data_IF_656988033912
#
_entry.id   IF_656988033912
#
_cell.length_a   1.000
_cell.length_b   1.000
_cell.length_c   1.000
_cell.angle_alpha   90.00
_cell.angle_beta   90.00
_cell.angle_gamma   90.00
#
_symmetry.space_group_name_H-M   'P 1'
#
loop_
_entity.id
_entity.type
_entity.pdbx_description
1 polymer ?
2 polymer ?
3 non-polymer ?
4 non-polymer ?
5 non-polymer ?
6 non-polymer ?
7 water ?
#
# COMPACT_ATOMS: atom_id res chain seq x y z
N UNK A 1 5.91 -11.63 -7.51
CA UNK A 1 7.16 -11.12 -7.02
C UNK A 1 8.29 -12.00 -7.57
N UNK A 2 9.32 -11.37 -8.13
CA UNK A 2 10.53 -12.04 -8.62
C UNK A 2 11.66 -11.83 -7.62
N UNK A 3 12.35 -12.90 -7.25
CA UNK A 3 13.52 -12.83 -6.40
C UNK A 3 13.29 -12.43 -4.96
N UNK A 4 12.07 -12.68 -4.47
CA UNK A 4 11.72 -12.46 -3.06
C UNK A 4 11.78 -13.77 -2.33
N UNK A 5 10.91 -13.94 -1.35
CA UNK A 5 10.78 -15.15 -0.54
C UNK A 5 9.35 -15.20 -0.06
N UNK A 6 8.92 -16.38 0.40
CA UNK A 6 7.59 -16.55 0.96
C UNK A 6 7.48 -15.63 2.19
N UNK A 7 6.39 -14.89 2.30
CA UNK A 7 6.16 -14.03 3.44
C UNK A 7 5.66 -14.98 4.51
N UNK A 8 6.40 -15.17 5.65
CA UNK A 8 5.95 -16.15 6.65
C UNK A 8 4.50 -15.84 7.05
N UNK A 9 3.65 -16.86 7.07
CA UNK A 9 2.24 -16.72 7.38
C UNK A 9 2.05 -15.81 8.61
N UNK A 10 1.29 -14.73 8.39
CA UNK A 10 0.97 -13.76 9.44
C UNK A 10 1.90 -12.56 9.47
N UNK A 11 2.99 -12.59 8.67
CA UNK A 11 3.90 -11.47 8.66
C UNK A 11 3.52 -10.39 7.66
N UNK A 12 2.56 -10.64 6.77
CA UNK A 12 2.05 -9.61 5.87
C UNK A 12 0.53 -9.55 6.12
N UNK A 13 0.08 -9.25 7.36
CA UNK A 13 -1.34 -9.39 7.70
C UNK A 13 -2.27 -8.40 7.07
N UNK A 14 -1.73 -7.34 6.46
CA UNK A 14 -2.54 -6.32 5.80
C UNK A 14 -2.72 -6.66 4.32
N UNK A 15 -2.05 -7.70 3.84
CA UNK A 15 -2.15 -8.05 2.41
C UNK A 15 -3.56 -8.49 2.09
N UNK A 16 -4.09 -8.04 0.95
CA UNK A 16 -5.44 -8.40 0.52
C UNK A 16 -5.29 -9.13 -0.83
N UNK A 17 -6.12 -10.13 -1.06
CA UNK A 17 -6.20 -10.80 -2.35
C UNK A 17 -7.55 -10.37 -2.90
N UNK A 18 -7.58 -9.80 -4.10
CA UNK A 18 -8.86 -9.44 -4.73
C UNK A 18 -9.22 -10.52 -5.72
N UNK A 19 -10.50 -10.91 -5.73
CA UNK A 19 -11.00 -11.97 -6.57
C UNK A 19 -12.20 -11.47 -7.34
N UNK A 20 -12.36 -11.94 -8.56
CA UNK A 20 -13.54 -11.65 -9.37
C UNK A 20 -14.02 -12.99 -9.92
N UNK A 21 -15.24 -13.40 -9.57
CA UNK A 21 -15.77 -14.72 -9.95
C UNK A 21 -14.88 -15.84 -9.36
N UNK A 22 -14.25 -15.55 -8.22
CA UNK A 22 -13.35 -16.50 -7.55
C UNK A 22 -11.95 -16.54 -8.16
N UNK A 23 -11.70 -15.74 -9.19
CA UNK A 23 -10.40 -15.76 -9.85
C UNK A 23 -9.51 -14.63 -9.38
N UNK A 24 -8.23 -14.91 -9.23
CA UNK A 24 -7.22 -13.92 -8.81
C UNK A 24 -7.22 -12.69 -9.72
N UNK A 25 -7.47 -11.52 -9.12
CA UNK A 25 -7.46 -10.25 -9.85
C UNK A 25 -6.20 -9.45 -9.62
N UNK A 26 -5.96 -9.09 -8.36
CA UNK A 26 -4.92 -8.14 -7.97
C UNK A 26 -4.71 -8.27 -6.47
N UNK A 27 -3.76 -7.52 -5.97
CA UNK A 27 -3.54 -7.43 -4.54
C UNK A 27 -4.16 -6.12 -4.05
N UNK A 28 -4.08 -5.91 -2.75
CA UNK A 28 -4.61 -4.71 -2.12
C UNK A 28 -4.03 -4.65 -0.73
N UNK A 29 -4.29 -3.55 -0.07
CA UNK A 29 -3.78 -3.30 1.30
C UNK A 29 -4.94 -2.89 2.17
N UNK A 30 -5.17 -3.63 3.26
CA UNK A 30 -6.13 -3.28 4.28
C UNK A 30 -5.59 -2.08 5.08
N UNK A 31 -6.36 -0.96 5.17
CA UNK A 31 -5.86 0.20 5.95
C UNK A 31 -6.67 0.45 7.24
N UNK A 32 -7.82 -0.21 7.37
CA UNK A 32 -8.67 -0.25 8.57
C UNK A 32 -9.67 -1.37 8.34
N UNK A 33 -10.64 -1.59 9.25
CA UNK A 33 -11.56 -2.74 9.09
C UNK A 33 -12.47 -2.69 7.86
N UNK A 34 -12.74 -1.52 7.28
CA UNK A 34 -13.63 -1.59 6.13
C UNK A 34 -12.99 -1.12 4.81
N UNK A 35 -11.82 -0.51 4.86
CA UNK A 35 -11.22 0.07 3.66
C UNK A 35 -9.95 -0.63 3.16
N UNK A 36 -9.86 -0.79 1.83
CA UNK A 36 -8.74 -1.43 1.16
C UNK A 36 -8.20 -0.48 0.11
N UNK A 37 -6.87 -0.37 0.03
CA UNK A 37 -6.28 0.46 -1.03
C UNK A 37 -5.69 -0.51 -2.06
N UNK A 38 -5.95 -0.26 -3.33
CA UNK A 38 -5.44 -1.06 -4.44
C UNK A 38 -5.09 -0.09 -5.60
N UNK A 39 -4.90 -0.63 -6.80
CA UNK A 39 -4.51 0.17 -7.97
C UNK A 39 -5.71 0.32 -8.87
N UNK A 40 -5.90 1.54 -9.41
CA UNK A 40 -7.02 1.75 -10.34
C UNK A 40 -6.97 0.80 -11.56
N UNK A 41 -5.77 0.51 -12.11
CA UNK A 41 -5.69 -0.31 -13.35
C UNK A 41 -6.20 -1.72 -13.15
N UNK A 42 -6.31 -2.17 -11.90
CA UNK A 42 -6.85 -3.51 -11.64
C UNK A 42 -8.30 -3.63 -12.09
N UNK A 43 -8.98 -2.49 -12.30
CA UNK A 43 -10.42 -2.51 -12.63
C UNK A 43 -10.73 -2.11 -14.04
N UNK A 44 -9.70 -2.04 -14.87
CA UNK A 44 -9.89 -1.61 -16.24
C UNK A 44 -10.77 -2.54 -17.08
N UNK A 45 -10.80 -3.83 -16.74
CA UNK A 45 -11.52 -4.83 -17.54
C UNK A 45 -12.72 -5.46 -16.83
N UNK A 46 -12.98 -5.10 -15.57
CA UNK A 46 -14.09 -5.67 -14.79
C UNK A 46 -15.45 -5.38 -15.42
N UNK A 47 -16.30 -6.42 -15.53
CA UNK A 47 -17.69 -6.31 -15.99
C UNK A 47 -18.61 -6.73 -14.81
N UNK A 48 -18.22 -7.79 -14.10
CA UNK A 48 -18.97 -8.33 -12.96
C UNK A 48 -18.57 -7.64 -11.67
N UNK A 49 -18.95 -6.35 -11.55
CA UNK A 49 -18.64 -5.55 -10.36
C UNK A 49 -19.22 -6.13 -9.07
N UNK A 50 -20.31 -6.92 -9.18
CA UNK A 50 -20.98 -7.48 -8.00
C UNK A 50 -20.36 -8.78 -7.49
N UNK A 51 -19.34 -9.29 -8.19
CA UNK A 51 -18.63 -10.52 -7.84
C UNK A 51 -17.19 -10.21 -7.42
N UNK A 52 -16.94 -9.01 -6.91
CA UNK A 52 -15.60 -8.62 -6.45
C UNK A 52 -15.52 -8.91 -4.95
N UNK A 53 -14.51 -9.65 -4.53
CA UNK A 53 -14.30 -10.13 -3.14
C UNK A 53 -12.92 -9.76 -2.71
N UNK A 54 -12.78 -9.28 -1.45
CA UNK A 54 -11.48 -9.03 -0.88
C UNK A 54 -11.28 -10.17 0.14
N UNK A 55 -10.13 -10.84 0.07
CA UNK A 55 -9.82 -11.89 1.01
C UNK A 55 -8.70 -11.36 1.89
N UNK A 56 -8.89 -11.37 3.21
CA UNK A 56 -7.89 -10.94 4.19
C UNK A 56 -7.41 -12.20 4.91
N UNK A 57 -6.18 -12.16 5.44
CA UNK A 57 -5.59 -13.29 6.18
C UNK A 57 -5.22 -14.47 5.30
N UNK A 58 -5.12 -14.20 3.98
CA UNK A 58 -4.76 -15.24 3.01
C UNK A 58 -3.24 -15.45 3.02
N UNK A 59 -2.80 -16.67 2.70
CA UNK A 59 -1.37 -16.98 2.64
C UNK A 59 -1.13 -17.96 1.51
N UNK A 60 -1.70 -19.16 1.64
CA UNK A 60 -1.55 -20.28 0.67
C UNK A 60 -2.85 -20.43 -0.04
N UNK A 61 -2.84 -20.23 -1.36
CA UNK A 61 -4.04 -20.31 -2.24
C UNK A 61 -4.55 -21.73 -2.44
N UNK A 62 -3.74 -22.74 -2.15
CA UNK A 62 -4.15 -24.12 -2.39
C UNK A 62 -4.97 -24.72 -1.26
N UNK A 63 -4.89 -24.10 -0.07
CA UNK A 63 -5.49 -24.60 1.14
C UNK A 63 -6.26 -23.57 1.93
N UNK A 64 -7.40 -23.98 2.51
CA UNK A 64 -8.16 -23.13 3.43
C UNK A 64 -7.71 -23.54 4.84
N UNK A 65 -7.12 -22.59 5.60
CA UNK A 65 -6.67 -22.93 6.97
C UNK A 65 -7.54 -22.32 8.06
N UNK A 66 -8.53 -21.53 7.67
CA UNK A 66 -9.47 -20.93 8.60
C UNK A 66 -9.12 -19.51 9.03
N UNK A 67 -7.94 -19.02 8.63
CA UNK A 67 -7.55 -17.63 8.94
C UNK A 67 -8.05 -16.65 7.91
N UNK A 68 -8.52 -17.17 6.76
CA UNK A 68 -9.00 -16.34 5.68
C UNK A 68 -10.36 -15.73 6.02
N UNK A 69 -10.56 -14.47 5.63
CA UNK A 69 -11.84 -13.79 5.79
C UNK A 69 -12.17 -13.16 4.45
N UNK A 70 -13.36 -13.40 3.92
CA UNK A 70 -13.75 -12.82 2.62
C UNK A 70 -14.75 -11.74 2.85
N UNK A 71 -14.69 -10.66 2.03
CA UNK A 71 -15.70 -9.61 2.11
C UNK A 71 -16.07 -9.15 0.73
N UNK A 72 -17.36 -8.96 0.50
CA UNK A 72 -17.79 -8.42 -0.78
C UNK A 72 -17.40 -6.97 -0.83
N UNK A 73 -16.99 -6.52 -2.00
CA UNK A 73 -16.59 -5.16 -2.20
C UNK A 73 -17.84 -4.35 -2.57
N UNK A 74 -18.16 -3.34 -1.76
CA UNK A 74 -19.31 -2.47 -1.94
C UNK A 74 -19.04 -1.32 -2.92
N UNK A 75 -17.82 -0.76 -2.88
CA UNK A 75 -17.48 0.38 -3.69
C UNK A 75 -16.03 0.32 -4.11
N UNK A 76 -15.77 0.74 -5.35
CA UNK A 76 -14.43 0.87 -5.93
C UNK A 76 -14.34 2.33 -6.35
N UNK A 77 -13.54 3.09 -5.62
CA UNK A 77 -13.43 4.52 -5.87
C UNK A 77 -12.13 4.81 -6.59
N UNK A 78 -12.21 5.49 -7.71
CA UNK A 78 -11.07 5.80 -8.55
C UNK A 78 -11.01 7.32 -8.77
N UNK A 79 -9.79 7.91 -8.81
CA UNK A 79 -9.70 9.36 -9.04
C UNK A 79 -10.12 9.68 -10.47
N UNK A 80 -10.78 10.82 -10.62
CA UNK A 80 -11.27 11.32 -11.92
C UNK A 80 -10.11 11.52 -12.90
N UNK A 81 -8.91 11.78 -12.38
CA UNK A 81 -7.70 12.04 -13.19
C UNK A 81 -7.08 10.76 -13.81
N UNK A 82 -7.43 9.57 -13.27
CA UNK A 82 -6.95 8.30 -13.78
C UNK A 82 -7.59 8.00 -15.15
N UNK A 83 -6.76 7.66 -16.12
CA UNK A 83 -7.27 7.30 -17.45
C UNK A 83 -7.00 5.81 -17.69
N UNK A 84 -8.04 4.97 -17.89
CA UNK A 84 -7.79 3.53 -18.15
C UNK A 84 -6.80 3.27 -19.28
N UNK A 85 -5.95 2.29 -19.08
CA UNK A 85 -4.89 1.94 -20.02
C UNK A 85 -3.65 2.79 -19.90
N UNK A 86 -3.63 3.77 -18.95
CA UNK A 86 -2.46 4.65 -18.73
C UNK A 86 -1.86 4.41 -17.30
N UNK A 87 -0.88 5.21 -16.92
CA UNK A 87 -0.13 5.01 -15.68
C UNK A 87 -0.49 5.94 -14.50
N UNK A 88 -0.80 7.18 -14.76
CA UNK A 88 -0.99 8.19 -13.73
C UNK A 88 -2.19 8.00 -12.84
N UNK A 89 -2.06 8.43 -11.58
CA UNK A 89 -3.12 8.35 -10.56
C UNK A 89 -3.61 6.90 -10.40
N UNK A 90 -2.69 5.96 -10.31
CA UNK A 90 -3.05 4.55 -10.25
C UNK A 90 -3.43 4.10 -8.84
N UNK A 91 -4.64 4.49 -8.40
CA UNK A 91 -5.03 4.14 -7.04
C UNK A 91 -6.52 3.90 -7.01
N UNK A 92 -6.97 2.99 -6.16
CA UNK A 92 -8.38 2.72 -5.97
C UNK A 92 -8.58 2.53 -4.50
N UNK A 93 -9.68 3.06 -4.02
CA UNK A 93 -10.06 2.92 -2.64
C UNK A 93 -11.31 2.05 -2.63
N UNK A 94 -11.23 0.92 -1.96
CA UNK A 94 -12.29 -0.10 -1.91
C UNK A 94 -12.96 -0.12 -0.57
N UNK A 95 -14.30 -0.08 -0.59
CA UNK A 95 -15.11 -0.15 0.62
C UNK A 95 -15.66 -1.57 0.73
N UNK A 96 -15.41 -2.22 1.86
CA UNK A 96 -15.97 -3.56 2.08
C UNK A 96 -17.41 -3.40 2.60
N UNK A 97 -18.33 -4.32 2.25
CA UNK A 97 -19.72 -4.19 2.74
C UNK A 97 -19.78 -4.30 4.24
N UNK A 98 -18.99 -5.21 4.81
CA UNK A 98 -18.96 -5.39 6.26
C UNK A 98 -17.51 -5.39 6.70
N UNK A 99 -17.23 -4.90 7.92
CA UNK A 99 -15.84 -4.89 8.38
C UNK A 99 -15.24 -6.27 8.54
N UNK A 100 -13.92 -6.39 8.35
CA UNK A 100 -13.18 -7.61 8.67
C UNK A 100 -12.95 -7.58 10.19
N UNK A 101 -12.74 -8.75 10.77
CA UNK A 101 -12.45 -8.89 12.21
C UNK A 101 -10.93 -8.97 12.30
N UNK A 102 -10.32 -8.06 13.04
CA UNK A 102 -8.86 -8.13 13.13
C UNK A 102 -8.50 -9.31 14.01
N UNK A 103 -7.38 -9.96 13.67
CA UNK A 103 -6.91 -11.17 14.35
C UNK A 103 -5.42 -11.12 14.21
N UNK A 104 -4.72 -12.14 14.74
CA UNK A 104 -3.26 -12.22 14.56
C UNK A 104 -2.91 -12.24 13.08
N UNK A 105 -3.83 -12.69 12.22
CA UNK A 105 -3.58 -12.85 10.80
C UNK A 105 -4.19 -11.76 9.89
N UNK A 106 -5.00 -10.85 10.47
CA UNK A 106 -5.67 -9.77 9.70
C UNK A 106 -5.46 -8.50 10.51
N UNK A 107 -4.59 -7.62 10.03
CA UNK A 107 -4.25 -6.36 10.74
C UNK A 107 -4.10 -5.32 9.63
N UNK A 108 -4.61 -4.10 9.81
CA UNK A 108 -4.42 -3.09 8.75
C UNK A 108 -3.02 -2.47 8.80
N UNK A 109 -2.62 -1.95 7.65
CA UNK A 109 -1.38 -1.20 7.53
C UNK A 109 -1.76 0.23 7.80
N UNK A 110 -0.86 0.98 8.47
CA UNK A 110 -1.19 2.36 8.76
C UNK A 110 -1.17 3.21 7.53
N UNK A 111 -2.27 3.88 7.30
CA UNK A 111 -2.22 4.89 6.25
C UNK A 111 -1.61 6.16 6.94
N UNK A 112 -0.45 6.68 6.51
CA UNK A 112 0.13 7.82 7.23
C UNK A 112 -0.46 9.16 6.88
N UNK A 113 -0.08 10.18 7.66
CA UNK A 113 -0.44 11.53 7.32
C UNK A 113 0.55 11.93 6.21
N UNK A 114 0.12 12.86 5.39
CA UNK A 114 0.88 13.32 4.23
C UNK A 114 2.25 13.85 4.56
N UNK A 115 2.34 14.85 5.46
CA UNK A 115 3.60 15.51 5.77
C UNK A 115 4.60 14.50 6.33
N UNK A 116 4.16 13.69 7.26
CA UNK A 116 4.95 12.60 7.83
C UNK A 116 5.46 11.70 6.73
N UNK A 117 4.57 11.29 5.80
CA UNK A 117 4.97 10.42 4.71
C UNK A 117 5.98 11.10 3.77
N UNK A 118 5.77 12.39 3.43
CA UNK A 118 6.68 13.11 2.53
C UNK A 118 8.03 13.41 3.14
N UNK A 119 8.03 13.85 4.42
CA UNK A 119 9.24 14.30 5.10
C UNK A 119 10.05 13.20 5.77
N UNK A 120 9.37 12.12 6.18
CA UNK A 120 10.04 11.03 6.88
C UNK A 120 10.00 9.71 6.11
N UNK A 121 8.81 9.16 5.88
CA UNK A 121 8.70 7.86 5.19
C UNK A 121 9.35 7.83 3.85
N UNK A 122 9.26 8.93 3.07
CA UNK A 122 9.86 9.05 1.75
C UNK A 122 11.39 8.85 1.75
N UNK A 123 12.04 8.99 2.92
CA UNK A 123 13.50 8.83 2.99
C UNK A 123 13.93 7.55 3.69
N UNK A 124 12.98 6.64 4.02
CA UNK A 124 13.34 5.32 4.54
C UNK A 124 13.67 4.57 3.25
N UNK A 125 14.92 4.15 3.10
CA UNK A 125 15.38 3.58 1.86
C UNK A 125 14.66 2.31 1.43
N UNK A 126 14.61 1.29 2.28
CA UNK A 126 14.00 0.00 1.93
C UNK A 126 12.58 -0.15 2.43
N UNK A 127 11.74 -0.83 1.64
CA UNK A 127 10.35 -1.11 1.97
C UNK A 127 9.98 -2.47 1.42
N UNK A 128 8.88 -3.07 1.93
CA UNK A 128 8.47 -4.39 1.48
C UNK A 128 7.36 -4.31 0.49
N UNK A 129 7.44 -5.13 -0.57
CA UNK A 129 6.41 -5.23 -1.60
C UNK A 129 6.00 -6.68 -1.63
N UNK A 130 4.69 -6.95 -1.74
CA UNK A 130 4.24 -8.33 -1.60
C UNK A 130 3.11 -8.69 -2.52
N UNK A 131 2.94 -9.97 -2.75
CA UNK A 131 1.83 -10.44 -3.56
C UNK A 131 1.92 -11.86 -4.03
N UNK A 132 0.87 -12.29 -4.72
CA UNK A 132 0.79 -13.64 -5.31
C UNK A 132 0.98 -13.55 -6.83
N UNK A 133 1.72 -12.56 -7.25
CA UNK A 133 2.02 -12.38 -8.67
C UNK A 133 3.05 -13.36 -9.17
N UNK A 134 3.49 -13.11 -10.39
CA UNK A 134 4.46 -13.92 -11.12
C UNK A 134 5.79 -14.10 -10.39
N UNK A 135 6.27 -15.34 -10.36
CA UNK A 135 7.55 -15.67 -9.74
C UNK A 135 8.64 -15.44 -10.76
N UNK A 136 8.25 -15.33 -12.00
CA UNK A 136 9.12 -15.08 -13.16
C UNK A 136 8.36 -14.30 -14.19
N UNK A 137 9.06 -13.48 -14.98
CA UNK A 137 8.41 -12.82 -16.13
C UNK A 137 7.89 -13.94 -17.08
N UNK A 138 6.62 -13.81 -17.49
CA UNK A 138 5.93 -14.79 -18.35
C UNK A 138 5.91 -16.20 -17.72
N UNK A 139 5.93 -16.23 -16.38
CA UNK A 139 5.92 -17.45 -15.62
C UNK A 139 4.68 -17.61 -14.74
N UNK A 140 4.66 -18.67 -13.92
CA UNK A 140 3.52 -18.94 -13.05
C UNK A 140 3.50 -17.95 -11.90
N UNK A 141 2.29 -17.69 -11.39
CA UNK A 141 2.06 -16.84 -10.24
C UNK A 141 2.24 -17.75 -9.03
N UNK A 142 2.51 -17.13 -7.90
CA UNK A 142 2.78 -17.81 -6.64
C UNK A 142 1.54 -18.36 -5.96
N UNK A 143 1.67 -19.55 -5.33
CA UNK A 143 0.57 -20.14 -4.56
C UNK A 143 0.64 -19.67 -3.11
N UNK A 144 1.82 -19.21 -2.69
CA UNK A 144 2.09 -18.67 -1.35
C UNK A 144 2.50 -17.22 -1.48
N UNK A 145 2.01 -16.39 -0.57
CA UNK A 145 2.28 -14.96 -0.56
C UNK A 145 3.76 -14.74 -0.50
N UNK A 146 4.28 -13.94 -1.45
CA UNK A 146 5.71 -13.62 -1.55
C UNK A 146 5.93 -12.19 -1.10
N UNK A 147 7.16 -11.89 -0.65
CA UNK A 147 7.53 -10.56 -0.19
C UNK A 147 8.96 -10.25 -0.64
N UNK A 148 9.23 -8.99 -0.92
CA UNK A 148 10.53 -8.55 -1.42
C UNK A 148 10.85 -7.20 -0.82
N UNK A 149 12.09 -7.03 -0.38
CA UNK A 149 12.60 -5.77 0.15
C UNK A 149 13.19 -5.00 -1.03
N UNK A 150 12.71 -3.77 -1.28
CA UNK A 150 13.16 -2.94 -2.40
C UNK A 150 13.60 -1.56 -1.96
N UNK A 151 14.68 -1.00 -2.53
CA UNK A 151 15.06 0.38 -2.18
C UNK A 151 14.35 1.39 -3.07
N UNK A 152 13.98 2.50 -2.48
CA UNK A 152 13.31 3.59 -3.17
C UNK A 152 14.34 4.54 -3.76
N UNK A 153 14.02 5.10 -4.92
CA UNK A 153 14.92 6.04 -5.58
C UNK A 153 14.25 7.37 -5.73
N UNK A 154 15.05 8.46 -5.76
CA UNK A 154 14.56 9.79 -6.12
C UNK A 154 14.29 9.66 -7.61
N UNK A 155 13.23 10.29 -8.12
CA UNK A 155 12.86 10.16 -9.54
C UNK A 155 14.00 10.60 -10.51
N UNK A 156 14.80 11.63 -10.13
CA UNK A 156 15.95 12.07 -10.94
C UNK A 156 16.92 10.88 -11.10
N UNK A 157 17.24 10.20 -9.98
CA UNK A 157 18.11 9.02 -9.96
C UNK A 157 17.50 7.88 -10.75
N UNK A 158 16.16 7.67 -10.63
CA UNK A 158 15.45 6.62 -11.39
C UNK A 158 15.65 6.80 -12.89
N UNK A 159 15.36 8.02 -13.39
CA UNK A 159 15.47 8.35 -14.82
C UNK A 159 16.89 8.12 -15.37
N UNK A 160 17.94 8.60 -14.67
CA UNK A 160 19.32 8.44 -15.15
C UNK A 160 19.89 7.01 -14.96
N UNK A 161 19.24 6.16 -14.13
CA UNK A 161 19.67 4.78 -13.91
C UNK A 161 18.90 3.79 -14.77
N UNK A 162 17.86 4.25 -15.48
CA UNK A 162 17.04 3.39 -16.33
C UNK A 162 17.44 3.48 -17.80
N UNK A 163 17.39 2.31 -18.49
CA UNK A 163 17.72 2.14 -19.92
C UNK A 163 16.92 3.09 -20.81
N UNK A 164 17.57 3.65 -21.85
CA UNK A 164 16.95 4.58 -22.80
C UNK A 164 15.97 3.85 -23.74
N UNK A 165 14.67 3.91 -23.39
CA UNK A 165 13.59 3.28 -24.16
C UNK A 165 12.57 4.27 -24.71
N UNK A 166 12.41 4.28 -26.04
CA UNK A 166 11.46 5.13 -26.74
C UNK A 166 10.03 4.69 -26.52
N UNK A 167 9.10 5.67 -26.40
CA UNK A 167 7.66 5.47 -26.16
C UNK A 167 7.41 4.79 -24.79
N UNK A 168 7.91 5.43 -23.72
CA UNK A 168 7.82 4.97 -22.32
C UNK A 168 7.19 6.07 -21.45
N UNK A 169 6.27 5.74 -20.51
CA UNK A 169 5.63 6.79 -19.69
C UNK A 169 6.60 7.55 -18.78
N UNK A 170 6.24 8.79 -18.45
CA UNK A 170 7.01 9.61 -17.52
C UNK A 170 6.76 9.11 -16.11
N UNK A 171 7.72 9.33 -15.22
CA UNK A 171 7.56 9.05 -13.80
C UNK A 171 7.10 10.40 -13.25
N UNK A 172 5.81 10.48 -12.91
CA UNK A 172 5.20 11.70 -12.45
C UNK A 172 5.37 11.89 -10.95
N UNK A 173 4.89 13.05 -10.45
CA UNK A 173 4.92 13.37 -9.02
C UNK A 173 3.96 12.42 -8.24
N UNK A 174 3.15 11.63 -8.96
CA UNK A 174 2.19 10.70 -8.32
C UNK A 174 2.70 9.30 -8.32
N UNK A 175 4.01 9.18 -8.58
CA UNK A 175 4.71 7.92 -8.68
C UNK A 175 6.09 8.00 -8.01
N UNK A 176 6.68 6.84 -7.73
CA UNK A 176 8.07 6.73 -7.34
C UNK A 176 8.59 5.41 -7.86
N UNK A 177 9.88 5.35 -8.14
CA UNK A 177 10.61 4.16 -8.54
C UNK A 177 11.15 3.45 -7.31
N UNK A 178 11.14 2.11 -7.36
CA UNK A 178 11.72 1.27 -6.34
C UNK A 178 12.13 -0.04 -6.95
N UNK A 179 13.23 -0.58 -6.43
CA UNK A 179 13.71 -1.83 -6.95
C UNK A 179 15.15 -1.81 -7.41
N UNK A 180 15.41 -2.61 -8.43
CA UNK A 180 16.76 -2.86 -8.96
C UNK A 180 16.71 -2.85 -10.48
N UNK A 181 17.78 -2.37 -11.11
CA UNK A 181 17.92 -2.28 -12.56
C UNK A 181 18.70 -3.48 -13.13
N UNK A 182 19.12 -4.41 -12.27
CA UNK A 182 19.91 -5.57 -12.70
C UNK A 182 19.06 -6.82 -13.07
N UNK A 183 17.73 -6.68 -13.05
CA UNK A 183 16.77 -7.73 -13.39
C UNK A 183 16.67 -8.91 -12.44
N UNK A 184 17.13 -8.75 -11.20
CA UNK A 184 17.11 -9.84 -10.24
C UNK A 184 15.84 -9.86 -9.38
N UNK A 185 15.31 -8.67 -9.05
CA UNK A 185 14.23 -8.55 -8.08
C UNK A 185 13.23 -7.48 -8.47
N UNK A 186 11.93 -7.84 -8.46
CA UNK A 186 10.88 -6.87 -8.79
C UNK A 186 9.52 -7.38 -8.34
N UNK A 187 8.53 -6.50 -8.33
CA UNK A 187 7.12 -6.88 -8.17
C UNK A 187 6.66 -7.01 -9.65
N UNK A 188 5.64 -7.82 -9.91
CA UNK A 188 5.09 -8.18 -11.22
C UNK A 188 3.68 -7.69 -11.40
N UNK A 189 3.13 -7.83 -12.64
CA UNK A 189 1.74 -7.45 -12.91
C UNK A 189 0.72 -8.11 -11.97
N UNK A 190 0.93 -9.39 -11.61
CA UNK A 190 0.04 -10.08 -10.67
C UNK A 190 0.10 -9.53 -9.25
N UNK A 191 1.11 -8.72 -8.95
CA UNK A 191 1.25 -8.07 -7.64
C UNK A 191 0.58 -6.70 -7.61
N UNK A 192 0.11 -6.22 -8.77
CA UNK A 192 -0.55 -4.91 -8.93
C UNK A 192 -1.57 -4.71 -7.83
N UNK A 193 -1.54 -3.52 -7.24
CA UNK A 193 -2.48 -3.11 -6.20
C UNK A 193 -2.00 -3.43 -4.81
N UNK A 194 -0.95 -4.25 -4.69
CA UNK A 194 -0.44 -4.72 -3.42
C UNK A 194 0.32 -3.62 -2.70
N UNK A 195 0.67 -3.84 -1.42
CA UNK A 195 1.39 -2.78 -0.66
C UNK A 195 2.88 -2.64 -0.96
N UNK A 196 3.34 -1.41 -0.80
CA UNK A 196 4.74 -1.04 -0.68
C UNK A 196 4.69 -0.44 0.75
N UNK A 197 5.15 -1.20 1.74
CA UNK A 197 5.05 -0.94 3.18
C UNK A 197 6.40 -0.50 3.72
N UNK A 198 6.39 0.60 4.46
CA UNK A 198 7.61 1.21 5.02
C UNK A 198 7.62 1.19 6.53
N UNK A 199 8.73 0.73 7.12
CA UNK A 199 8.84 0.64 8.57
C UNK A 199 9.50 1.87 9.15
N UNK A 200 8.92 2.42 10.21
CA UNK A 200 9.47 3.60 10.86
C UNK A 200 9.15 3.50 12.32
N UNK A 201 10.21 3.46 13.14
CA UNK A 201 10.13 3.40 14.60
C UNK A 201 9.08 2.41 15.13
N UNK A 202 9.22 1.17 14.69
CA UNK A 202 8.43 0.03 15.12
C UNK A 202 7.03 -0.08 14.54
N UNK A 203 6.70 0.72 13.51
CA UNK A 203 5.36 0.65 12.89
C UNK A 203 5.48 0.67 11.37
N UNK A 204 4.64 -0.12 10.70
CA UNK A 204 4.62 -0.21 9.24
C UNK A 204 3.57 0.73 8.67
N UNK A 205 3.89 1.38 7.55
CA UNK A 205 3.03 2.36 6.91
C UNK A 205 2.87 2.11 5.41
N UNK A 206 1.71 2.50 4.88
CA UNK A 206 1.51 2.40 3.44
C UNK A 206 2.12 3.57 2.68
N UNK A 207 3.19 3.31 1.90
CA UNK A 207 3.81 4.38 1.12
C UNK A 207 3.62 4.22 -0.38
N UNK A 208 3.35 3.01 -0.84
CA UNK A 208 3.19 2.85 -2.29
C UNK A 208 2.26 1.74 -2.65
N UNK A 209 1.87 1.72 -3.92
CA UNK A 209 1.01 0.68 -4.47
C UNK A 209 1.72 0.10 -5.66
N UNK A 210 1.74 -1.25 -5.76
CA UNK A 210 2.35 -1.90 -6.92
C UNK A 210 1.54 -1.41 -8.14
N UNK A 211 2.21 -0.69 -9.06
CA UNK A 211 1.53 -0.06 -10.18
C UNK A 211 1.97 -0.52 -11.56
N UNK A 212 3.20 -0.18 -12.00
CA UNK A 212 3.59 -0.56 -13.36
C UNK A 212 5.10 -0.66 -13.52
N UNK A 213 5.49 -1.11 -14.71
CA UNK A 213 6.88 -1.22 -15.11
C UNK A 213 6.93 -1.70 -16.55
N UNK A 214 8.14 -1.93 -17.04
CA UNK A 214 8.38 -2.35 -18.42
C UNK A 214 8.93 -3.78 -18.39
N UNK A 215 8.04 -4.74 -18.16
CA UNK A 215 8.38 -6.15 -18.03
C UNK A 215 8.92 -6.39 -16.64
N UNK A 216 8.54 -7.52 -16.03
CA UNK A 216 8.94 -7.87 -14.67
C UNK A 216 10.40 -8.26 -14.52
N UNK A 217 11.12 -7.57 -13.60
CA UNK A 217 12.53 -7.81 -13.33
C UNK A 217 13.34 -7.74 -14.63
N UNK A 218 13.05 -6.72 -15.45
CA UNK A 218 13.72 -6.47 -16.72
C UNK A 218 14.92 -5.58 -16.44
N UNK A 219 16.11 -6.00 -16.96
CA UNK A 219 17.37 -5.25 -16.86
C UNK A 219 17.16 -3.84 -17.40
N UNK A 220 17.64 -2.87 -16.64
CA UNK A 220 17.57 -1.46 -16.94
C UNK A 220 16.30 -0.76 -16.53
N UNK A 221 15.40 -1.47 -15.84
CA UNK A 221 14.13 -0.87 -15.42
C UNK A 221 13.81 -1.17 -13.97
N UNK A 222 13.25 -0.17 -13.28
CA UNK A 222 12.81 -0.30 -11.89
C UNK A 222 11.29 -0.47 -11.89
N UNK A 223 10.74 -0.93 -10.76
CA UNK A 223 9.29 -1.01 -10.58
C UNK A 223 8.78 0.39 -10.28
N UNK A 224 7.56 0.71 -10.76
CA UNK A 224 6.96 2.00 -10.52
C UNK A 224 5.76 1.84 -9.60
N UNK A 225 5.72 2.67 -8.55
CA UNK A 225 4.73 2.58 -7.51
C UNK A 225 3.97 3.85 -7.41
N UNK A 226 2.67 3.77 -7.09
CA UNK A 226 1.84 4.96 -6.90
C UNK A 226 2.30 5.66 -5.60
N UNK A 227 2.53 6.96 -5.65
CA UNK A 227 3.03 7.69 -4.48
C UNK A 227 1.83 8.03 -3.62
N UNK A 228 1.53 7.13 -2.66
CA UNK A 228 0.32 7.20 -1.83
C UNK A 228 0.18 8.53 -1.05
N UNK A 229 1.31 9.19 -0.69
CA UNK A 229 1.30 10.45 0.08
C UNK A 229 0.55 11.55 -0.68
N UNK A 230 0.46 11.43 -2.02
CA UNK A 230 -0.26 12.43 -2.81
C UNK A 230 -1.77 12.24 -2.69
N UNK A 231 -2.22 11.12 -2.09
CA UNK A 231 -3.65 10.83 -2.02
C UNK A 231 -4.23 10.82 -0.64
N UNK A 232 -3.44 11.10 0.40
CA UNK A 232 -3.88 10.99 1.78
C UNK A 232 -5.21 11.74 2.02
N UNK A 233 -5.26 13.05 1.68
CA UNK A 233 -6.47 13.87 1.88
C UNK A 233 -7.65 13.35 1.07
N UNK A 234 -7.40 12.91 -0.17
CA UNK A 234 -8.42 12.40 -1.08
C UNK A 234 -9.00 11.10 -0.45
N UNK A 235 -8.13 10.24 0.05
CA UNK A 235 -8.55 8.98 0.72
C UNK A 235 -9.32 9.29 1.99
N UNK A 236 -8.80 10.22 2.85
CA UNK A 236 -9.44 10.53 4.13
C UNK A 236 -10.82 11.08 3.94
N UNK A 237 -11.02 11.98 2.96
CA UNK A 237 -12.33 12.55 2.68
C UNK A 237 -13.30 11.43 2.22
N UNK A 238 -12.85 10.56 1.31
CA UNK A 238 -13.71 9.48 0.82
C UNK A 238 -14.10 8.50 1.91
N UNK A 239 -13.21 8.26 2.88
CA UNK A 239 -13.54 7.31 3.94
C UNK A 239 -14.62 7.86 4.87
N UNK A 240 -14.84 9.19 4.84
CA UNK A 240 -15.85 9.87 5.65
C UNK A 240 -17.18 10.01 4.92
N UNK A 241 -17.22 9.61 3.64
CA UNK A 241 -18.39 9.75 2.78
C UNK A 241 -19.32 8.57 2.84
N UNK A 242 -20.59 8.81 2.52
CA UNK A 242 -21.57 7.74 2.43
C UNK A 242 -21.36 7.02 1.09
N UNK A 243 -21.56 5.68 1.03
CA UNK A 243 -21.46 4.98 -0.27
C UNK A 243 -22.60 5.38 -1.20
N UNK A 244 -22.38 5.16 -2.50
CA UNK A 244 -23.37 5.48 -3.55
C UNK A 244 -23.77 4.19 -4.29
N UNK A 245 -24.98 4.09 -4.90
CA UNK A 245 -25.34 2.86 -5.63
C UNK A 245 -24.40 2.63 -6.80
N UNK A 246 -24.10 1.39 -7.08
CA UNK A 246 -23.18 1.08 -8.17
C UNK A 246 -21.81 0.98 -7.55
N UNK A 247 -21.12 -0.10 -7.81
CA UNK A 247 -19.82 -0.40 -7.22
C UNK A 247 -18.78 0.64 -7.66
N UNK A 248 -18.64 0.87 -8.95
CA UNK A 248 -17.65 1.86 -9.39
C UNK A 248 -18.07 3.30 -9.08
N UNK A 249 -17.16 4.06 -8.54
CA UNK A 249 -17.35 5.50 -8.30
C UNK A 249 -16.10 6.22 -8.79
N UNK A 250 -16.28 7.21 -9.66
CA UNK A 250 -15.20 8.09 -10.07
C UNK A 250 -15.32 9.31 -9.20
N UNK A 251 -14.27 9.64 -8.43
CA UNK A 251 -14.31 10.76 -7.49
C UNK A 251 -13.36 11.86 -7.87
N UNK A 252 -13.76 13.15 -7.80
CA UNK A 252 -12.81 14.19 -8.21
C UNK A 252 -11.48 14.12 -7.46
N UNK A 253 -10.40 14.34 -8.21
CA UNK A 253 -9.06 14.44 -7.66
C UNK A 253 -8.52 15.76 -8.25
N UNK A 254 -7.91 16.65 -7.43
CA UNK A 254 -7.65 16.54 -5.97
C UNK A 254 -8.89 16.45 -5.04
N UNK B 1 7.83 32.83 14.79
CA UNK B 1 7.25 31.49 14.77
C UNK B 1 8.24 30.39 14.37
N UNK B 2 8.62 29.54 15.33
CA UNK B 2 9.57 28.44 15.10
C UNK B 2 8.98 27.29 14.28
N UNK B 3 9.80 26.64 13.45
CA UNK B 3 9.39 25.46 12.69
C UNK B 3 10.09 24.28 13.42
N UNK B 4 9.29 23.35 14.01
CA UNK B 4 9.86 22.23 14.78
C UNK B 4 9.74 20.86 14.07
N UNK B 5 8.56 20.55 13.47
CA UNK B 5 8.35 19.25 12.82
C UNK B 5 9.27 18.99 11.65
N UNK B 6 9.72 20.04 10.92
CA UNK B 6 10.67 19.90 9.79
C UNK B 6 11.94 19.15 10.20
N UNK B 7 12.29 19.24 11.49
CA UNK B 7 13.50 18.63 12.07
C UNK B 7 13.21 17.34 12.76
N UNK B 8 13.71 16.23 12.19
CA UNK B 8 13.56 14.85 12.68
C UNK B 8 12.13 14.53 13.17
N UNK B 9 11.12 15.01 12.40
CA UNK B 9 9.71 14.81 12.71
C UNK B 9 9.31 15.35 14.09
N UNK B 10 10.01 16.41 14.54
CA UNK B 10 9.80 17.03 15.85
C UNK B 10 10.10 16.13 17.03
N UNK B 11 10.76 14.99 16.79
CA UNK B 11 11.04 13.96 17.80
C UNK B 11 9.89 12.96 17.95
N UNK B 12 8.78 13.15 17.22
CA UNK B 12 7.57 12.31 17.32
C UNK B 12 7.78 10.94 16.72
N UNK B 13 7.27 9.93 17.42
CA UNK B 13 7.33 8.54 16.94
C UNK B 13 6.47 8.42 15.66
N UNK B 14 5.27 9.07 15.66
CA UNK B 14 4.37 9.05 14.54
C UNK B 14 4.18 10.42 13.92
N UNK B 15 3.11 11.14 14.27
CA UNK B 15 2.79 12.41 13.63
C UNK B 15 3.19 13.58 14.43
N UNK B 16 3.48 14.71 13.74
CA UNK B 16 3.94 15.95 14.36
C UNK B 16 3.12 17.11 13.87
N UNK B 17 2.77 18.03 14.79
CA UNK B 17 2.06 19.26 14.48
C UNK B 17 2.80 20.44 15.13
N UNK B 18 2.97 21.51 14.35
CA UNK B 18 3.59 22.76 14.82
C UNK B 18 2.47 23.66 15.33
N UNK B 19 2.75 24.42 16.38
CA UNK B 19 1.78 25.37 16.95
C UNK B 19 2.47 26.73 17.07
N UNK B 20 1.75 27.82 17.38
CA UNK B 20 2.38 29.16 17.48
C UNK B 20 3.55 29.17 18.51
N UNK B 21 4.69 29.74 18.11
CA UNK B 21 5.89 29.81 18.93
C UNK B 21 6.75 28.56 18.83
N UNK B 22 7.35 28.14 19.95
CA UNK B 22 8.17 26.92 20.00
C UNK B 22 7.33 25.72 20.45
N UNK B 23 6.01 25.74 20.18
CA UNK B 23 5.14 24.67 20.61
C UNK B 23 5.03 23.58 19.55
N UNK B 24 5.12 22.34 20.00
CA UNK B 24 5.05 21.17 19.14
C UNK B 24 4.12 20.17 19.82
N UNK B 25 3.25 19.51 19.04
CA UNK B 25 2.41 18.46 19.57
C UNK B 25 2.58 17.21 18.70
N UNK B 26 2.93 16.08 19.31
CA UNK B 26 3.03 14.81 18.61
C UNK B 26 1.67 14.19 18.67
N UNK B 27 1.33 13.38 17.65
CA UNK B 27 0.05 12.74 17.66
C UNK B 27 0.25 11.34 17.15
N UNK B 28 -0.78 10.55 17.26
CA UNK B 28 -0.69 9.16 16.84
C UNK B 28 -1.83 8.84 15.92
N UNK B 29 -1.70 7.69 15.22
CA UNK B 29 -2.74 7.14 14.38
C UNK B 29 -3.80 6.58 15.32
N UNK B 30 -5.02 6.41 14.81
CA UNK B 30 -6.09 5.80 15.57
C UNK B 30 -5.63 4.40 16.05
N UNK B 31 -6.08 4.00 17.25
CA UNK B 31 -5.64 2.72 17.81
C UNK B 31 -4.38 2.88 18.65
N UNK B 32 -3.93 4.13 18.85
CA UNK B 32 -2.75 4.45 19.64
C UNK B 32 -3.02 5.68 20.51
N UNK B 33 -2.31 5.82 21.65
CA UNK B 33 -2.38 7.05 22.47
C UNK B 33 -0.96 7.54 22.68
N UNK B 34 -0.81 8.83 22.95
CA UNK B 34 0.50 9.39 23.15
C UNK B 34 0.90 9.19 24.59
N UNK B 35 2.18 8.83 24.83
CA UNK B 35 2.67 8.62 26.21
C UNK B 35 2.95 9.95 26.82
N UNK B 36 3.15 9.98 28.14
CA UNK B 36 3.42 11.24 28.87
C UNK B 36 4.74 11.90 28.44
N UNK B 37 5.65 11.15 27.77
CA UNK B 37 6.88 11.76 27.22
C UNK B 37 6.55 12.72 26.07
N UNK B 38 5.29 12.72 25.66
CA UNK B 38 4.80 13.54 24.55
C UNK B 38 5.35 13.22 23.18
N UNK B 39 5.99 12.04 23.01
CA UNK B 39 6.56 11.67 21.71
C UNK B 39 6.18 10.26 21.23
N UNK B 40 6.11 9.32 22.17
CA UNK B 40 5.91 7.88 21.92
C UNK B 40 4.42 7.58 21.79
N UNK B 41 4.09 6.56 20.97
CA UNK B 41 2.72 6.12 20.75
C UNK B 41 2.61 4.70 21.25
N UNK B 42 1.53 4.39 22.00
CA UNK B 42 1.40 3.02 22.51
C UNK B 42 0.04 2.52 22.04
N UNK B 43 -0.11 1.22 21.67
CA UNK B 43 -1.43 0.73 21.26
C UNK B 43 -2.48 0.88 22.35
N UNK B 44 -3.70 1.16 21.94
CA UNK B 44 -4.87 1.26 22.82
C UNK B 44 -5.76 0.08 22.53
N UNK B 45 -5.43 -0.66 21.46
CA UNK B 45 -6.23 -1.79 20.97
C UNK B 45 -5.39 -3.01 20.79
N UNK B 46 -6.03 -4.16 20.61
CA UNK B 46 -5.30 -5.42 20.46
C UNK B 46 -4.60 -5.57 19.12
N UNK B 47 -5.17 -5.00 18.05
CA UNK B 47 -4.58 -5.08 16.70
C UNK B 47 -4.37 -3.71 16.10
N UNK B 48 -3.40 -2.93 16.66
CA UNK B 48 -3.12 -1.59 16.09
C UNK B 48 -2.55 -1.71 14.70
N UNK B 49 -2.78 -0.71 13.84
CA UNK B 49 -2.25 -0.81 12.48
C UNK B 49 -0.72 -0.88 12.48
N UNK B 50 -0.18 -1.50 11.45
CA UNK B 50 1.26 -1.52 11.20
C UNK B 50 2.10 -2.31 12.18
N UNK B 51 1.47 -3.13 13.03
CA UNK B 51 2.19 -4.01 13.97
C UNK B 51 1.85 -5.44 13.63
N UNK B 52 2.86 -6.32 13.62
CA UNK B 52 2.73 -7.72 13.23
C UNK B 52 2.59 -8.59 14.49
N UNK B 53 1.37 -9.02 14.82
CA UNK B 53 1.15 -9.74 16.08
C UNK B 53 2.04 -10.95 16.35
N UNK B 54 2.28 -11.81 15.36
CA UNK B 54 3.13 -12.99 15.61
C UNK B 54 4.57 -12.57 16.01
N UNK B 55 5.04 -11.42 15.48
CA UNK B 55 6.36 -10.89 15.82
C UNK B 55 6.31 -10.10 17.14
N UNK B 56 5.20 -9.35 17.40
CA UNK B 56 5.01 -8.57 18.63
C UNK B 56 4.92 -9.50 19.86
N UNK B 57 4.33 -10.70 19.68
CA UNK B 57 4.14 -11.72 20.73
C UNK B 57 5.34 -12.70 20.78
N UNK B 58 6.51 -12.23 20.32
CA UNK B 58 7.75 -13.00 20.28
C UNK B 58 8.77 -12.40 21.26
X LIG C 1 -0.19 -4.84 -15.44
X LIG C 1 4.26 -3.63 -11.57
X LIG C 1 5.41 -3.86 -12.35
X LIG C 1 5.25 -4.26 -13.71
X LIG C 1 3.94 -4.40 -14.23
X LIG C 1 3.01 -3.78 -12.11
X LIG C 1 6.42 -4.50 -14.49
X LIG C 1 7.67 -4.38 -13.88
X LIG C 1 6.76 -3.77 -11.83
X LIG C 1 2.21 1.33 -18.84
X LIG C 1 -2.99 -4.70 -16.79
X LIG C 1 0.88 0.86 -18.22
X LIG C 1 -0.20 0.74 -19.35
X LIG C 1 1.05 -0.41 -17.37
X LIG C 1 1.91 -1.41 -17.81
X LIG C 1 2.01 -2.62 -17.13
X LIG C 1 1.24 -2.85 -16.01
X LIG C 1 0.41 -1.84 -15.55
X LIG C 1 0.31 -0.61 -16.20
X LIG C 1 -0.63 0.42 -15.63
X LIG C 1 1.20 -4.23 -15.35
X LIG C 1 1.53 -4.20 -13.94
X LIG C 1 2.83 -4.14 -13.44
X LIG C 1 7.84 -4.04 -12.60
X LIG C 1 -0.92 -4.78 -14.45
X LIG C 1 -0.62 -5.41 -16.59
X LIG C 1 -2.02 -5.85 -16.65
X LIG C 1 -4.35 -4.81 -16.44
X LIG C 1 -5.17 -3.68 -16.60
X LIG C 1 -4.67 -2.49 -17.07
X LIG C 1 -3.36 -2.40 -17.47
X LIG C 1 -2.51 -3.49 -17.29
X LIG C 1 -2.92 -1.18 -18.08
X LIG C 1 -1.49 0.36 -18.79
X LIG C 1 -1.75 -0.96 -18.73
X LIG C 1 -1.06 -1.82 -19.23
X LIG C 1 0.16 -5.54 -17.81
X LIG C 1 7.01 -3.44 -10.54
X LIG C 1 -4.98 -6.08 -15.82
X LIG C 1 6.33 -4.76 -15.82
X LIG C 1 -4.52 -7.29 -16.75
X LIG C 1 -6.53 -6.11 -15.83
X LIG C 1 -7.08 -7.35 -15.15
X LIG C 1 -6.64 -7.41 -13.70
X LIG C 1 -5.13 -7.36 -13.57
X LIG C 1 -4.53 -6.17 -14.34
X LIG C 1 -3.94 -8.28 -16.14
X LIG C 1 -4.65 -7.28 -17.96
X LIG C 1 4.32 -3.28 -10.55
X LIG C 1 3.88 -4.73 -15.27
X LIG C 1 2.14 -3.62 -11.48
X LIG C 1 8.60 -4.51 -14.43
X LIG C 1 2.13 2.35 -19.24
X LIG C 1 3.02 1.33 -18.11
X LIG C 1 2.53 0.73 -19.69
X LIG C 1 0.55 1.67 -17.57
X LIG C 1 -0.42 1.72 -19.77
X LIG C 1 0.13 0.12 -20.18
X LIG C 1 2.52 -1.31 -18.71
X LIG C 1 2.72 -3.37 -17.48
X LIG C 1 -0.17 -2.01 -14.64
X LIG C 1 -1.06 0.07 -14.70
X LIG C 1 -1.46 0.66 -16.29
X LIG C 1 -0.13 1.36 -15.40
X LIG C 1 1.90 -4.88 -15.86
X LIG C 1 0.77 -4.20 -13.27
X LIG C 1 -2.11 -6.51 -15.80
X LIG C 1 -2.16 -6.50 -17.51
X LIG C 1 -6.23 -3.67 -16.41
X LIG C 1 -5.34 -1.63 -17.11
X LIG C 1 -1.46 -3.40 -17.52
X LIG C 1 -3.57 -0.41 -17.98
X LIG C 1 -0.38 -6.05 -18.62
X LIG C 1 0.45 -4.58 -18.24
X LIG C 1 1.07 -6.13 -17.64
X LIG C 1 6.29 -3.18 -9.88
X LIG C 1 7.95 -3.51 -10.16
X LIG C 1 -6.90 -5.26 -15.26
X LIG C 1 -6.94 -6.00 -16.83
X LIG C 1 -8.17 -7.30 -15.20
X LIG C 1 -6.87 -8.27 -15.67
X LIG C 1 -7.11 -6.61 -13.11
X LIG C 1 -6.99 -8.34 -13.25
X LIG C 1 -4.86 -7.25 -12.52
X LIG C 1 -4.69 -8.31 -13.86
X LIG C 1 -4.83 -5.26 -13.84
X LIG C 1 -3.45 -6.21 -14.24
X LIG D 1 -5.53 -20.27 2.14
X LIG E 1 -19.69 -9.14 3.23
X LIG E 1 -19.65 -9.44 4.67
X LIG E 1 -21.06 -8.77 2.92
X LIG E 1 -18.81 -8.00 2.91
X LIG E 1 -19.31 -10.33 2.50
X LIG F 1 -15.41 -9.64 -14.84
X LIG F 1 -15.68 -8.68 -13.83
X LIG F 1 -16.36 -10.72 -14.76
X LIG F 1 -14.06 -10.16 -14.60
X LIG F 1 -15.45 -9.02 -16.14
X LIG G 1 -7.75 5.63 9.18
X LIG G 1 -7.24 5.23 10.49
X LIG G 1 -9.17 6.08 9.31
X LIG G 1 -6.98 6.68 8.59
X LIG G 1 -7.69 4.51 8.24
X LIG H 1 -13.11 2.23 -16.80
X LIG H 1 -12.70 1.40 -17.87
X LIG H 1 -13.22 1.41 -15.54
X LIG H 1 -14.50 0.75 -15.52
X LIG H 1 -13.02 2.20 -14.27
X LIG H 1 -11.77 2.92 -14.26
X LIG I 1 6.60 -7.52 7.60
X LIG I 1 5.91 -7.83 6.39
X LIG I 1 7.97 -8.14 7.69
X LIG I 1 8.54 -7.85 8.98
X LIG I 1 8.00 -9.62 7.43
X LIG I 1 7.63 -9.94 6.08
#
# INVERSE_FOLDING_TARGET
IVGGKVCPKGECPWQVLLLVNGAQLCGGTLINTIWVVSAAHCFDKIKNWRNLIAVLGEHDLSEHDGDEQSRRVAQVIIPSTYVPGTTNHDIALLRLHQPVVLTDHVVPLCLPERTFSERTLAFVRFSLVSGWGQLLDRGATALELMVLNVPRLMTQDCLQQSRKVGDSPNITEYMFCAGYSDGSKDSCKGDSGGPHATHYRGTWYLTGIVSWGQGCATVGHFGVYTRVSQYIEWLQKLMRSEPRPGVLLRAPFP
DQLICVNENGGCEQYCSDHTGTKRSCRCHEGYSLLADGVSCTPTVEYPCGKIPILEKR
70C C13 C18 C17 C16 C15 C19 C20 C21 C23 C11 C27 C1 C2 C3 C4 C5 C6 C7 C8 C9 C10 N12 C14 N22 O24 N25 C26 C28 C29 C30 C31 C32 N33 O34 C35 O36 C37 N38 C39 F40 C41 C42 C43 C44 C45 C46 O47 O48 H64 H63 H65 H66 H60 H59 H61 H49 H50 H51 H52 H53 H54 H55 H57 H56 H58 H62 H68 H67 H69 H70 H71 H72 H75 H74 H73 H76 H77 H78 H79 H80 H81 H83 H82 H84 H85 H86 H87
CA CA
SO4 S O1 O2 O3 O4
SO4 S O1 O2 O3 O4
SO4 S O1 O2 O3 O4
GOL C1 O1 C2 O2 C3 O3
GOL C1 O1 C2 O2 C3 O3
#
